data_IF_542200197334
#
_entry.id   IF_542200197334
#
_cell.length_a   1.000
_cell.length_b   1.000
_cell.length_c   1.000
_cell.angle_alpha   90.00
_cell.angle_beta   90.00
_cell.angle_gamma   90.00
#
_symmetry.space_group_name_H-M   'P 1'
#
loop_
_entity.id
_entity.type
_entity.pdbx_description
1 polymer ?
#
# COMPACT_ATOMS: atom_id res chain seq x y z
N UNK A 1 -21.30 -13.54 18.48
CA UNK A 1 -20.05 -12.65 17.78
C UNK A 1 -20.07 -11.09 17.96
N UNK A 2 -19.04 -10.64 18.47
CA UNK A 2 -18.65 -9.18 18.85
C UNK A 2 -18.04 -8.50 17.89
N UNK A 3 -18.67 -8.29 16.78
CA UNK A 3 -18.06 -7.54 15.68
C UNK A 3 -18.07 -6.24 15.66
N UNK A 4 -17.35 -5.17 14.95
CA UNK A 4 -17.40 -4.03 14.67
C UNK A 4 -18.93 -3.67 14.02
N UNK A 5 -19.96 -2.43 14.74
CA UNK A 5 -21.16 -2.60 13.99
C UNK A 5 -20.51 -1.38 12.59
N UNK A 6 -21.16 -1.65 11.16
CA UNK A 6 -21.51 -0.46 10.63
C UNK A 6 -22.08 0.58 10.91
N UNK A 7 -21.54 1.68 10.64
CA UNK A 7 -22.17 2.94 10.70
C UNK A 7 -22.80 4.17 9.74
N UNK A 8 -23.84 4.65 9.89
CA UNK A 8 -23.92 5.52 8.96
C UNK A 8 -22.96 6.50 8.88
N UNK A 9 -22.86 6.70 7.47
CA UNK A 9 -21.87 8.00 6.67
C UNK A 9 -20.18 7.09 6.81
N UNK A 10 -19.93 5.76 7.40
CA UNK A 10 -18.58 5.07 6.87
C UNK A 10 -18.41 4.75 5.78
N UNK A 11 -16.95 4.72 4.99
CA UNK A 11 -16.56 4.45 3.77
C UNK A 11 -15.82 3.00 3.44
N UNK A 12 -16.15 2.10 3.10
CA UNK A 12 -15.27 1.04 2.69
C UNK A 12 -14.91 0.83 1.52
N UNK A 13 -13.64 -0.30 1.57
CA UNK A 13 -13.72 -0.62 0.32
C UNK A 13 -14.16 -2.34 0.35
N UNK A 14 -14.75 -2.34 -0.29
CA UNK A 14 -15.33 -4.21 -0.43
C UNK A 14 -14.33 -4.81 -1.53
N UNK A 15 -13.56 -5.61 -1.52
CA UNK A 15 -12.25 -6.10 -2.06
C UNK A 15 -12.82 -7.91 -2.00
N UNK A 16 -13.36 -8.56 -2.25
CA UNK A 16 -13.19 -10.32 -2.51
C UNK A 16 -11.96 -10.69 -3.34
N UNK A 17 -11.07 -11.31 -2.79
CA UNK A 17 -10.20 -12.21 -3.73
C UNK A 17 -10.87 -13.82 -3.26
N UNK A 18 -10.35 -13.99 -4.75
CA UNK A 18 -10.35 -15.82 -4.43
C UNK A 18 -9.15 -16.53 -5.50
N UNK A 19 -9.23 -17.56 -5.56
CA UNK A 19 -8.31 -18.55 -5.68
C UNK A 19 -8.69 -19.83 -6.17
N UNK A 20 -8.19 -20.61 -6.87
CA UNK A 20 -8.52 -22.13 -6.89
C UNK A 20 -8.77 -22.92 -5.36
N UNK A 21 -9.75 -23.88 -5.92
CA UNK A 21 -9.88 -25.03 -4.37
C UNK A 21 -9.05 -25.63 -4.26
N UNK A 22 -8.10 -25.65 -4.89
CA UNK A 22 -6.61 -26.36 -4.53
C UNK A 22 -5.69 -25.65 -3.88
N UNK A 23 -5.61 -24.32 -3.88
CA UNK A 23 -4.65 -23.39 -3.10
C UNK A 23 -5.42 -22.98 -1.83
N UNK A 24 -4.05 -22.83 -1.11
CA UNK A 24 -4.51 -22.39 0.41
C UNK A 24 -4.79 -21.85 0.27
N UNK A 25 -5.82 -20.54 0.01
CA UNK A 25 -6.40 -19.38 0.09
C UNK A 25 -5.84 -18.57 1.31
N UNK A 26 -4.50 -17.99 1.11
CA UNK A 26 -3.62 -17.66 2.22
C UNK A 26 -2.42 -16.77 1.48
N UNK A 27 -2.40 -15.69 1.64
CA UNK A 27 -1.30 -14.88 1.33
C UNK A 27 -0.02 -14.59 2.16
N UNK A 28 1.52 -15.17 1.46
CA UNK A 28 2.47 -14.37 2.40
C UNK A 28 3.17 -13.46 1.54
N UNK A 29 3.78 -12.31 2.38
CA UNK A 29 4.99 -11.82 1.68
C UNK A 29 5.96 -12.15 0.59
N UNK A 30 6.60 -11.65 -0.71
CA UNK A 30 7.05 -11.87 -1.84
C UNK A 30 8.44 -11.13 -0.95
N UNK A 31 9.61 -11.57 -1.59
CA UNK A 31 10.74 -10.97 -1.06
C UNK A 31 10.90 -8.97 -2.00
N UNK A 32 9.90 -8.99 -2.32
CA UNK A 32 9.90 -7.59 -3.50
C UNK A 32 8.88 -6.73 -3.08
N UNK A 33 9.49 -5.04 -2.82
CA UNK A 33 8.15 -4.28 -2.70
C UNK A 33 8.74 -3.29 -3.84
N UNK A 34 7.65 -2.50 -4.13
CA UNK A 34 7.94 -1.54 -5.35
C UNK A 34 6.77 -0.62 -4.92
N UNK A 35 5.68 -0.72 -3.71
CA UNK A 35 5.09 0.55 -3.13
C UNK A 35 5.01 0.41 -1.50
N UNK A 36 5.37 2.06 -1.20
CA UNK A 36 5.87 2.33 -0.24
C UNK A 36 4.32 3.20 0.59
N UNK A 37 4.93 3.93 1.79
CA UNK A 37 4.08 4.66 2.75
C UNK A 37 4.91 5.78 3.45
N UNK A 38 5.15 6.99 3.75
CA UNK A 38 5.71 7.47 4.68
C UNK A 38 4.89 7.17 5.95
N UNK A 39 5.97 7.45 7.43
CA UNK A 39 5.73 6.91 8.31
C UNK A 39 5.62 7.81 9.25
N UNK A 40 7.08 8.66 9.12
CA UNK A 40 7.39 9.67 10.22
C UNK A 40 9.24 10.34 9.76
N UNK A 41 9.58 11.49 9.76
CA UNK A 41 10.65 11.93 9.39
C UNK A 41 11.92 11.81 10.21
N UNK A 42 12.11 10.32 11.27
CA UNK A 42 12.88 10.07 12.16
C UNK A 42 14.20 9.43 11.21
N UNK A 43 15.18 10.20 11.53
CA UNK A 43 16.36 9.66 11.26
C UNK A 43 17.02 9.06 9.89
N UNK A 44 16.80 9.97 9.28
CA UNK A 44 16.99 9.64 7.58
C UNK A 44 18.89 10.38 7.40
N UNK A 45 19.91 9.54 7.25
CA UNK A 45 20.95 9.32 7.79
C UNK A 45 21.69 10.02 6.31
N UNK A 46 21.17 9.70 4.97
CA UNK A 46 21.74 10.49 4.35
C UNK A 46 21.57 11.61 3.63
N UNK A 47 22.65 12.66 2.84
CA UNK A 47 21.59 13.91 1.73
C UNK A 47 20.75 13.79 1.02
N UNK A 48 20.91 12.62 0.14
CA UNK A 48 19.91 11.82 -0.25
C UNK A 48 18.62 11.57 -0.13
N UNK A 49 18.71 10.62 1.37
CA UNK A 49 17.42 9.67 1.95
C UNK A 49 16.86 11.32 2.33
N UNK A 50 17.61 12.69 2.73
CA UNK A 50 16.87 13.90 3.50
C UNK A 50 15.84 14.14 2.28
N UNK A 51 16.82 14.46 1.28
CA UNK A 51 16.02 15.29 -0.24
C UNK A 51 14.43 13.99 -0.22
N UNK A 52 14.74 12.78 -0.81
CA UNK A 52 13.94 11.88 -0.83
C UNK A 52 13.19 12.20 -0.29
N UNK A 53 13.17 11.97 1.12
CA UNK A 53 11.88 11.93 2.13
C UNK A 53 11.05 13.58 2.30
N UNK A 54 11.63 14.43 1.97
CA UNK A 54 11.43 15.58 1.67
C UNK A 54 10.04 15.55 0.60
N UNK A 55 10.90 15.11 -0.69
CA UNK A 55 10.26 15.17 -1.83
C UNK A 55 9.02 13.95 -1.53
N UNK A 56 8.84 12.92 -0.98
CA UNK A 56 8.07 12.10 -0.46
C UNK A 56 7.01 13.00 0.48
N UNK A 57 7.40 13.46 1.39
CA UNK A 57 6.32 14.00 2.39
C UNK A 57 5.29 15.19 1.58
N UNK A 58 6.21 15.94 0.49
CA UNK A 58 5.78 17.22 -0.11
C UNK A 58 4.51 16.82 -1.05
N UNK A 59 4.96 15.48 -1.80
CA UNK A 59 4.48 15.27 -3.02
C UNK A 59 2.88 13.94 -3.01
N UNK A 60 3.29 13.04 -1.73
CA UNK A 60 2.27 11.73 -1.57
C UNK A 60 1.77 11.97 0.06
N UNK A 61 2.08 13.02 0.85
CA UNK A 61 2.07 13.25 2.04
C UNK A 61 1.74 11.98 3.08
N UNK A 62 0.90 11.02 3.40
CA UNK A 62 0.96 10.08 3.87
C UNK A 62 0.16 8.49 3.22
N UNK A 63 -0.63 9.13 1.86
CA UNK A 63 -0.73 8.33 1.01
C UNK A 63 0.24 7.12 0.24
N UNK A 64 0.13 6.12 -0.41
CA UNK A 64 1.57 5.13 -0.83
C UNK A 64 1.40 6.02 -2.13
N UNK A 65 2.90 5.48 -2.05
CA UNK A 65 3.68 5.72 -3.52
C UNK A 65 4.57 4.95 -3.90
N UNK A 66 4.93 4.41 -5.43
CA UNK A 66 5.87 3.75 -5.82
C UNK A 66 7.05 4.59 -6.07
N UNK A 67 8.12 2.99 -6.28
CA UNK A 67 9.43 3.42 -6.25
C UNK A 67 9.37 3.98 -7.97
N UNK A 68 8.96 3.57 -8.65
CA UNK A 68 8.84 4.50 -9.93
C UNK A 68 8.32 5.43 -10.49
N UNK A 69 7.81 5.94 -9.57
CA UNK A 69 7.37 7.78 -9.40
C UNK A 69 8.88 8.40 -9.13
N UNK A 70 9.26 7.33 -7.91
CA UNK A 70 10.50 8.78 -7.47
C UNK A 70 11.63 8.73 -8.65
N UNK A 71 11.66 7.61 -9.24
CA UNK A 71 12.65 7.63 -10.65
C UNK A 71 12.34 8.25 -11.56
N UNK A 72 11.46 9.13 -11.62
CA UNK A 72 11.21 10.30 -12.72
C UNK A 72 11.88 11.62 -11.89
N UNK A 73 12.02 11.25 -11.05
CA UNK A 73 12.78 12.92 -10.21
C UNK A 73 14.30 12.71 -9.56
N UNK A 74 14.54 11.62 -9.35
CA UNK A 74 16.10 10.85 -8.79
C UNK A 74 16.24 9.73 -9.94
N UNK A 75 17.54 9.41 -10.05
CA UNK A 75 18.10 8.48 -10.55
C UNK A 75 17.89 6.91 -9.77
N UNK A 76 17.51 6.31 -10.44
CA UNK A 76 17.41 4.72 -9.62
C UNK A 76 18.60 4.08 -8.90
N UNK A 77 19.79 4.49 -9.05
CA UNK A 77 20.94 4.05 -8.01
C UNK A 77 20.18 4.66 -6.66
N UNK A 78 20.34 6.30 -6.85
CA UNK A 78 20.03 7.44 -5.59
C UNK A 78 18.61 6.47 -4.74
N UNK A 79 17.43 6.62 -6.06
CA UNK A 79 15.87 6.14 -5.32
C UNK A 79 16.51 4.78 -4.32
N UNK A 80 17.19 3.70 -5.06
CA UNK A 80 17.42 2.42 -4.49
C UNK A 80 18.13 2.83 -2.88
N UNK A 81 18.75 3.34 -3.20
CA UNK A 81 19.96 3.61 -1.75
C UNK A 81 18.90 4.55 -0.19
N UNK A 82 18.43 5.29 -0.75
CA UNK A 82 17.43 5.91 -0.22
C UNK A 82 16.51 5.47 0.99
N UNK A 83 15.36 4.93 -0.48
CA UNK A 83 14.82 3.99 0.30
C UNK A 83 14.52 3.01 0.79
N UNK A 84 16.00 2.22 0.95
CA UNK A 84 16.74 1.27 1.92
C UNK A 84 17.00 1.95 3.03
N UNK A 85 17.60 2.99 2.76
CA UNK A 85 18.30 4.05 3.93
C UNK A 85 16.33 3.97 5.09
N UNK A 86 15.78 4.46 4.45
CA UNK A 86 14.64 5.42 4.71
C UNK A 86 13.73 4.11 5.48
N UNK A 87 13.60 2.65 5.45
CA UNK A 87 13.36 1.65 5.47
C UNK A 87 13.81 1.23 6.72
N UNK A 88 15.02 1.45 6.86
CA UNK A 88 15.75 0.77 7.43
C UNK A 88 15.72 1.51 8.95
N UNK A 89 15.77 2.70 8.62
CA UNK A 89 15.26 4.07 9.49
C UNK A 89 13.57 3.32 10.27
N UNK A 90 12.83 3.39 9.67
CA UNK A 90 11.28 3.02 9.90
C UNK A 90 10.72 4.80 9.51
N UNK A 91 11.63 5.53 8.74
CA UNK A 91 10.88 6.44 7.79
C UNK A 91 9.80 6.34 6.91
N UNK A 92 10.22 5.55 6.03
CA UNK A 92 9.08 4.89 5.07
C UNK A 92 8.83 3.17 5.45
N UNK A 93 7.84 2.57 5.11
CA UNK A 93 7.28 1.18 5.91
C UNK A 93 7.23 1.22 3.80
N UNK A 94 7.55 -0.21 3.63
CA UNK A 94 7.49 -1.18 2.29
C UNK A 94 6.26 -1.72 2.20
N UNK A 95 5.26 -2.22 1.73
CA UNK A 95 4.19 -2.95 0.85
C UNK A 95 4.88 -3.83 0.02
N UNK A 96 5.59 -5.04 0.42
CA UNK A 96 5.79 -6.48 0.27
C UNK A 96 4.73 -6.89 -1.29
N UNK A 97 5.07 -7.36 -2.39
CA UNK A 97 3.73 -7.66 -2.97
C UNK A 97 3.50 -9.21 -2.63
N UNK A 98 2.31 -9.33 -2.50
CA UNK A 98 1.39 -10.17 -1.39
C UNK A 98 1.68 -11.57 -2.78
N UNK A 99 1.68 -12.49 -2.44
CA UNK A 99 1.50 -13.89 -3.24
C UNK A 99 0.81 -14.57 -2.80
N UNK A 100 0.06 -15.30 -3.72
CA UNK A 100 -0.74 -17.01 -2.98
C UNK A 100 0.23 -17.99 -2.27
N UNK A 101 0.03 -18.39 -1.32
CA UNK A 101 1.28 -19.63 -0.81
C UNK A 101 1.94 -20.51 -1.34
N UNK A 102 1.10 -21.12 -2.74
CA UNK A 102 1.08 -21.92 -3.18
C UNK A 102 1.39 -21.55 -4.87
N UNK A 103 1.47 -20.04 -4.97
CA UNK A 103 1.65 -19.62 -6.55
C UNK A 103 0.47 -19.92 -6.99
N UNK A 104 -0.76 -20.23 -7.07
CA UNK A 104 -1.69 -20.33 -7.77
C UNK A 104 -1.98 -18.92 -8.21
N UNK A 105 -3.23 -19.01 -9.01
CA UNK A 105 -4.27 -17.76 -9.76
C UNK A 105 -4.91 -17.25 -8.79
N UNK A 106 -4.58 -15.77 -8.48
CA UNK A 106 -5.87 -15.05 -8.13
C UNK A 106 -6.58 -14.15 -8.71
N UNK A 107 -8.37 -14.21 -8.14
CA UNK A 107 -8.77 -13.19 -9.12
C UNK A 107 -9.29 -12.03 -7.90
N UNK A 108 -9.57 -10.71 -8.72
CA UNK A 108 -9.78 -10.17 -7.55
C UNK A 108 -10.82 -9.20 -7.87
N UNK A 109 -12.05 -8.51 -7.54
CA UNK A 109 -12.70 -7.60 -7.77
C UNK A 109 -13.06 -6.42 -6.36
N UNK A 110 -13.42 -5.20 -6.43
CA UNK A 110 -13.00 -4.23 -5.51
C UNK A 110 -14.20 -2.63 -6.25
N UNK A 111 -14.56 -2.38 -4.98
CA UNK A 111 -16.00 -1.38 -4.79
C UNK A 111 -15.03 -0.37 -3.83
N UNK A 112 -15.71 0.78 -3.61
CA UNK A 112 -15.92 1.61 -3.09
C UNK A 112 -17.04 1.88 -2.54
N UNK A 113 -17.27 1.60 -1.21
CA UNK A 113 -19.07 2.22 -1.33
C UNK A 113 -19.15 3.06 -0.06
N UNK A 114 -20.35 3.86 0.32
CA UNK A 114 -20.68 5.06 1.54
C UNK A 114 -21.87 4.28 2.11
N UNK A 115 -21.98 4.25 3.35
CA UNK A 115 -22.65 3.22 3.72
C UNK A 115 -23.62 4.52 4.35
N UNK A 116 -25.05 4.66 3.31
CA UNK A 116 -26.66 5.82 4.28
C UNK A 116 -27.29 4.47 5.37
N UNK A 117 -28.35 5.46 5.46
CA UNK A 117 -29.49 4.42 6.97
C UNK A 117 -29.98 3.82 6.26
N UNK A 118 -30.28 3.31 5.24
CA UNK A 118 -31.01 1.79 4.97
C UNK A 118 -30.51 1.40 3.68
N UNK A 119 -28.89 1.48 3.32
CA UNK A 119 -28.44 1.56 1.94
C UNK A 119 -27.26 1.80 1.64
N UNK A 120 -26.46 1.47 0.75
CA UNK A 120 -24.87 2.04 0.35
C UNK A 120 -24.90 2.88 -1.10
N UNK A 121 -24.22 3.50 -1.26
CA UNK A 121 -23.95 3.93 -2.55
C UNK A 121 -22.91 3.39 -3.22
N UNK A 122 -22.70 2.78 -4.00
CA UNK A 122 -21.49 2.71 -4.65
C UNK A 122 -21.07 3.78 -5.63
N UNK A 123 -19.09 3.67 -5.21
CA UNK A 123 -18.73 4.71 -5.57
C UNK A 123 -17.82 5.18 -6.77
N UNK A 124 -17.08 3.88 -6.91
CA UNK A 124 -16.31 3.17 -8.16
C UNK A 124 -17.28 2.55 -9.03
N UNK A 125 -17.16 2.60 -10.79
CA UNK A 125 -17.84 1.73 -11.44
C UNK A 125 -18.48 2.47 -12.44
N UNK A 126 -19.80 2.27 -13.16
CA UNK A 126 -20.24 2.68 -13.80
C UNK A 126 -21.50 2.58 -12.81
#
# INVERSE_FOLDING_TARGET
MNGTKIEEGEVYAIEPITTLAKAAGAVVNGSIAYIYRYVKPKRATTEDSKKVIAYIQSNFSTLPFASRWLDKTFDRETTKKALYDLIKHKCVSAYPVLVEQTGNPVAQSEHTVLVNHDNCTILTGP
#
